data_IF_697305784303
#
_entry.id   IF_697305784303
#
_cell.length_a   1.000
_cell.length_b   1.000
_cell.length_c   1.000
_cell.angle_alpha   90.00
_cell.angle_beta   90.00
_cell.angle_gamma   90.00
#
_symmetry.space_group_name_H-M   'P 1'
#
loop_
_entity.id
_entity.type
_entity.pdbx_description
1 polymer ?
#
# COMPACT_ATOMS: atom_id res chain seq x y z
N UNK A 1 -1.56 -7.60 -11.58
CA UNK A 1 -1.04 -8.88 -10.34
C UNK A 1 -0.66 -8.16 -9.50
N UNK A 2 -1.27 -8.47 -8.37
CA UNK A 2 -1.00 -7.90 -6.22
C UNK A 2 0.02 -7.07 -6.35
N UNK A 3 1.01 -8.06 -6.57
CA UNK A 3 2.69 -7.02 -6.81
C UNK A 3 2.31 -5.27 -7.59
N UNK A 4 2.17 -5.35 -8.54
CA UNK A 4 2.25 -4.25 -9.27
C UNK A 4 1.23 -3.27 -9.09
N UNK A 5 -0.15 -4.07 -8.69
CA UNK A 5 -0.83 -2.61 -7.96
C UNK A 5 -0.43 -2.25 -6.43
N UNK A 6 0.51 -3.17 -5.83
CA UNK A 6 1.10 -2.44 -4.83
C UNK A 6 2.19 -1.30 -4.79
N UNK A 7 3.09 -1.14 -6.13
CA UNK A 7 4.03 -0.89 -6.56
C UNK A 7 3.68 0.68 -7.28
N UNK A 8 1.97 0.51 -7.48
CA UNK A 8 1.25 1.69 -7.95
C UNK A 8 0.86 2.53 -6.85
N UNK A 9 0.71 1.71 -5.63
CA UNK A 9 -0.15 2.60 -4.72
C UNK A 9 1.33 3.29 -3.87
N UNK A 10 1.91 2.61 -3.40
CA UNK A 10 3.32 3.28 -2.96
C UNK A 10 4.00 4.44 -3.96
N UNK A 11 3.88 3.97 -4.93
CA UNK A 11 4.54 5.16 -5.76
C UNK A 11 3.85 6.45 -5.86
N UNK A 12 2.23 6.24 -6.12
CA UNK A 12 1.53 7.62 -5.70
C UNK A 12 1.53 7.75 -4.33
N UNK A 13 1.53 7.31 -3.39
CA UNK A 13 1.57 8.01 -1.92
C UNK A 13 2.91 8.73 -2.11
N UNK A 14 4.01 8.37 -2.49
CA UNK A 14 5.38 9.36 -2.27
C UNK A 14 5.33 10.44 -2.99
N UNK A 15 4.80 10.17 -4.27
CA UNK A 15 4.37 11.35 -5.19
C UNK A 15 3.42 12.38 -4.68
N UNK A 16 2.88 12.29 -3.81
CA UNK A 16 1.95 12.91 -3.24
C UNK A 16 2.68 13.54 -2.38
N UNK A 17 3.03 13.05 -1.54
CA UNK A 17 4.45 13.59 -0.49
C UNK A 17 5.47 14.38 -0.74
N UNK A 18 6.44 14.04 -2.14
CA UNK A 18 6.96 15.15 -2.79
C UNK A 18 6.72 16.33 -3.42
N UNK A 19 5.07 15.62 -3.51
CA UNK A 19 4.20 17.56 -3.78
C UNK A 19 3.97 18.60 -2.49
N UNK A 20 4.03 17.62 -1.48
CA UNK A 20 3.40 18.75 -0.64
C UNK A 20 4.12 19.04 0.24
N UNK A 21 4.37 20.44 -0.02
CA UNK A 21 5.43 21.56 0.26
C UNK A 21 5.78 21.84 2.04
N UNK A 22 4.62 20.97 2.89
CA UNK A 22 4.46 21.40 4.21
C UNK A 22 3.94 19.03 4.85
N UNK A 23 5.06 18.77 4.87
CA UNK A 23 4.89 17.05 5.47
C UNK A 23 4.42 17.61 7.13
N UNK A 24 2.80 17.88 7.30
CA UNK A 24 2.86 17.74 8.79
C UNK A 24 3.24 16.06 9.27
N UNK A 25 3.65 15.61 10.46
CA UNK A 25 2.96 14.62 11.28
C UNK A 25 2.47 13.73 11.03
N UNK A 26 1.03 14.28 10.95
CA UNK A 26 -0.30 13.51 10.80
C UNK A 26 -0.49 13.16 9.12
N UNK A 27 0.03 13.85 7.96
CA UNK A 27 -0.14 13.35 6.80
C UNK A 27 1.38 12.52 6.38
N UNK A 28 1.88 11.98 7.03
CA UNK A 28 3.11 11.25 7.39
C UNK A 28 2.10 10.03 7.92
N UNK A 29 1.61 10.27 9.29
CA UNK A 29 1.13 8.88 9.52
C UNK A 29 -0.01 8.20 8.79
N UNK A 30 -0.99 9.33 8.08
CA UNK A 30 -1.98 9.02 7.75
C UNK A 30 -1.37 8.18 6.34
N UNK A 31 -0.31 8.33 5.23
CA UNK A 31 -0.19 7.97 4.27
C UNK A 31 1.15 6.45 4.76
N UNK A 32 1.59 6.65 6.00
CA UNK A 32 2.38 5.18 6.27
C UNK A 32 1.09 4.00 6.75
N UNK A 33 -0.12 5.10 7.37
CA UNK A 33 -1.36 3.66 7.63
C UNK A 33 -1.81 3.52 6.02
N UNK A 34 -2.30 4.33 5.25
CA UNK A 34 -2.53 3.51 3.93
C UNK A 34 -1.47 2.18 3.30
N UNK A 35 -0.60 2.96 3.22
CA UNK A 35 0.71 1.92 2.58
C UNK A 35 0.76 0.88 3.74
N UNK A 36 0.81 0.62 4.99
CA UNK A 36 0.73 -0.93 5.53
C UNK A 36 -0.91 -1.54 5.78
N UNK A 37 -1.65 -0.70 5.26
CA UNK A 37 -2.74 -1.17 5.19
C UNK A 37 -3.17 -2.42 3.61
N UNK A 38 -2.06 -1.63 2.77
CA UNK A 38 -2.30 -2.02 1.56
C UNK A 38 -1.89 -2.86 0.98
N UNK A 39 -0.28 -3.15 2.09
CA UNK A 39 0.75 -4.54 2.43
C UNK A 39 -0.24 -5.64 2.88
N UNK A 40 -1.06 -5.19 4.25
CA UNK A 40 -1.48 -6.23 4.39
C UNK A 40 -2.46 -6.40 3.45
N UNK A 41 -3.45 -6.06 3.33
CA UNK A 41 -4.46 -6.50 2.53
C UNK A 41 -3.86 -7.47 0.90
N UNK A 42 -2.29 -6.92 0.59
CA UNK A 42 -2.21 -7.46 -1.06
C UNK A 42 -1.10 -8.62 0.11
N UNK A 43 -0.72 -8.79 1.02
CA UNK A 43 -0.60 -10.29 1.48
C UNK A 43 -1.58 -11.43 2.18
N UNK A 44 -2.71 -10.80 2.51
CA UNK A 44 -3.76 -11.45 2.80
C UNK A 44 -4.34 -12.15 1.67
N UNK A 45 -4.51 -11.12 0.45
CA UNK A 45 -5.00 -12.16 -0.71
C UNK A 45 -3.96 -12.57 -1.42
N UNK A 46 -2.34 -12.87 -1.54
CA UNK A 46 -1.64 -13.53 -1.86
C UNK A 46 -2.09 -14.96 -1.30
N UNK A 47 -2.57 -14.90 0.14
CA UNK A 47 -2.58 -16.20 1.30
C UNK A 47 -3.58 -16.43 0.52
N UNK A 48 -4.95 -15.96 0.35
CA UNK A 48 -6.03 -16.67 0.19
C UNK A 48 -6.21 -16.96 -1.51
N UNK A 49 -5.36 -16.90 -2.43
CA UNK A 49 -5.36 -16.94 -3.64
C UNK A 49 -4.31 -18.01 -3.93
N UNK A 50 -3.39 -18.19 -2.95
CA UNK A 50 -2.41 -19.98 -2.88
C UNK A 50 -3.30 -20.77 -2.05
N UNK A 51 -4.41 -20.21 -0.92
CA UNK A 51 -5.27 -20.86 -0.55
C UNK A 51 -6.07 -21.87 -1.30
N UNK A 52 -6.84 -21.01 -2.14
CA UNK A 52 -7.58 -21.44 -3.71
C UNK A 52 -6.98 -22.12 -4.16
N UNK A 53 -5.89 -22.27 -4.40
CA UNK A 53 -5.16 -22.98 -5.68
C UNK A 53 -4.59 -24.51 -5.04
N UNK A 54 -4.52 -24.58 -3.69
CA UNK A 54 -4.34 -25.74 -3.11
C UNK A 54 -5.45 -26.18 -2.84
N UNK A 55 -6.62 -26.31 -2.69
CA UNK A 55 -7.60 -26.83 -2.42
C UNK A 55 -8.59 -27.12 -3.78
#
# INVERSE_FOLDING_TARGET
MVLADLGRKITSALRSLSNATIINEEVLNAMLKEVCAALMEDVFDLCRHIQSRYR
#
